data_IF_349017498608
#
_entry.id   IF_349017498608
#
_cell.length_a   1.000
_cell.length_b   1.000
_cell.length_c   1.000
_cell.angle_alpha   90.00
_cell.angle_beta   90.00
_cell.angle_gamma   90.00
#
_symmetry.space_group_name_H-M   'P 1'
#
loop_
_entity.id
_entity.type
_entity.pdbx_description
1 polymer ?
#
# COMPACT_ATOMS: atom_id res chain seq x y z
N UNK A 1 -0.49 -5.44 41.09
CA UNK A 1 -0.44 -5.70 39.22
C UNK A 1 -0.64 -4.53 38.53
N UNK A 2 0.35 -3.38 37.77
CA UNK A 2 -0.35 -2.72 37.13
C UNK A 2 -0.69 -3.11 35.71
N UNK A 3 -1.69 -3.48 34.73
CA UNK A 3 -1.93 -3.50 33.70
C UNK A 3 -1.34 -2.74 32.89
N UNK A 4 0.13 -2.97 32.26
CA UNK A 4 0.67 -2.53 31.06
C UNK A 4 0.01 -2.78 30.07
N UNK A 5 -1.36 -1.69 30.02
CA UNK A 5 -1.41 -1.98 28.37
C UNK A 5 -0.71 -1.46 27.49
N UNK A 6 -0.63 -2.32 26.74
CA UNK A 6 0.41 -1.58 25.26
C UNK A 6 -0.35 -0.24 24.41
N UNK A 7 -0.08 1.16 25.55
CA UNK A 7 -0.65 2.47 24.65
C UNK A 7 -0.14 2.47 23.57
N UNK A 8 -0.96 2.08 22.47
CA UNK A 8 -0.36 2.87 20.97
C UNK A 8 0.23 4.52 21.82
N UNK A 9 1.80 3.94 21.31
CA UNK A 9 2.45 5.24 21.75
C UNK A 9 1.63 7.07 21.10
N UNK A 10 1.72 7.66 21.38
CA UNK A 10 1.05 8.56 20.60
C UNK A 10 1.38 9.27 18.95
N UNK A 11 0.85 8.75 18.53
CA UNK A 11 0.60 8.79 17.11
C UNK A 11 1.13 10.23 16.52
N UNK A 12 2.15 10.25 15.58
CA UNK A 12 2.41 11.73 14.98
C UNK A 12 1.46 11.89 14.33
N UNK A 13 0.62 13.62 15.04
CA UNK A 13 0.05 14.40 13.77
C UNK A 13 0.89 14.69 12.93
N UNK A 14 0.46 14.07 11.81
CA UNK A 14 1.19 14.78 10.30
C UNK A 14 0.70 16.10 10.30
N UNK A 15 1.71 16.77 9.94
CA UNK A 15 1.70 18.39 9.43
C UNK A 15 0.54 17.79 7.47
N UNK A 16 -0.49 18.92 7.38
CA UNK A 16 -1.05 18.85 6.23
C UNK A 16 -0.29 18.70 4.95
N UNK A 17 1.08 19.17 5.01
CA UNK A 17 2.60 19.16 4.01
C UNK A 17 2.88 17.70 3.86
N UNK A 18 2.99 16.94 5.22
CA UNK A 18 3.33 16.26 4.95
C UNK A 18 2.21 15.05 4.50
N UNK A 19 0.77 14.91 4.61
CA UNK A 19 0.02 14.24 4.29
C UNK A 19 -0.17 14.43 2.65
N UNK A 20 0.22 15.86 2.14
CA UNK A 20 -0.06 15.61 0.67
C UNK A 20 0.72 15.00 -0.09
N UNK A 21 2.33 15.28 0.51
CA UNK A 21 3.66 14.42 0.04
C UNK A 21 3.50 13.05 0.30
N UNK A 22 2.99 12.67 1.22
CA UNK A 22 2.70 10.97 1.27
C UNK A 22 1.30 10.80 0.18
N UNK A 23 0.62 11.27 0.30
CA UNK A 23 -0.29 11.07 -0.72
C UNK A 23 0.20 11.05 -2.48
N UNK A 24 0.53 12.45 -2.63
CA UNK A 24 1.04 12.12 -3.82
C UNK A 24 2.36 11.09 -4.56
N UNK A 25 3.10 10.67 -3.32
CA UNK A 25 4.70 9.85 -3.60
C UNK A 25 3.63 8.16 -4.10
N UNK A 26 2.39 7.79 -3.49
CA UNK A 26 1.62 6.97 -3.67
C UNK A 26 0.90 6.88 -4.71
N UNK A 27 0.73 8.50 -5.34
CA UNK A 27 -0.69 8.51 -6.55
C UNK A 27 0.76 8.31 -7.51
N UNK A 28 1.88 8.85 -7.25
CA UNK A 28 2.78 8.85 -8.35
C UNK A 28 3.36 7.50 -8.60
N UNK A 29 3.47 6.25 -8.05
CA UNK A 29 3.55 5.27 -8.20
C UNK A 29 2.41 4.66 -8.98
N UNK A 30 1.29 4.95 -8.63
CA UNK A 30 0.08 4.15 -9.68
C UNK A 30 -0.20 4.75 -11.04
N UNK A 31 0.19 6.03 -11.22
CA UNK A 31 -0.02 6.82 -12.51
C UNK A 31 1.58 5.80 -13.25
N UNK A 32 2.85 5.45 -12.90
CA UNK A 32 4.23 5.47 -13.69
C UNK A 32 3.24 3.90 -13.91
N UNK A 33 2.46 2.84 -13.42
CA UNK A 33 2.17 1.72 -13.92
C UNK A 33 0.51 1.92 -14.66
N UNK A 34 -0.23 2.78 -14.27
CA UNK A 34 -1.57 2.40 -15.25
C UNK A 34 -1.56 3.58 -15.62
N UNK A 35 -1.10 4.97 -15.98
CA UNK A 35 -1.25 6.32 -16.50
C UNK A 35 -1.83 7.23 -15.69
N UNK A 36 -2.53 8.41 -15.99
CA UNK A 36 -2.64 9.65 -15.33
C UNK A 36 -4.33 9.39 -15.89
N UNK A 37 -4.16 9.35 -16.73
CA UNK A 37 -5.92 9.49 -17.01
C UNK A 37 -6.41 8.33 -16.53
N UNK A 38 -6.26 7.04 -16.70
CA UNK A 38 -6.62 5.57 -15.56
C UNK A 38 -6.99 6.22 -14.84
N UNK A 39 -6.12 6.98 -13.66
CA UNK A 39 -5.83 7.31 -12.39
C UNK A 39 -7.61 8.46 -12.10
N UNK A 40 -7.42 9.37 -13.02
CA UNK A 40 -8.24 10.64 -13.49
C UNK A 40 -9.57 9.97 -13.48
N UNK A 41 -10.03 9.19 -14.43
CA UNK A 41 -11.31 8.32 -14.70
C UNK A 41 -11.88 7.80 -13.51
N UNK A 42 -10.68 7.00 -12.73
CA UNK A 42 -11.36 6.31 -11.62
C UNK A 42 -11.83 7.28 -10.62
N UNK A 43 -11.06 8.32 -10.06
CA UNK A 43 -11.13 9.43 -9.78
C UNK A 43 -12.79 9.79 -9.56
N UNK A 44 -13.33 9.86 -10.96
CA UNK A 44 -13.95 10.84 -10.96
C UNK A 44 -13.60 12.06 -11.27
N UNK A 45 -12.36 12.73 -11.63
CA UNK A 45 -11.76 14.07 -11.69
C UNK A 45 -10.99 14.23 -12.63
N UNK A 46 -10.72 15.54 -13.30
CA UNK A 46 -9.82 15.77 -13.63
C UNK A 46 -8.49 15.78 -13.93
N UNK A 47 -7.83 15.26 -15.05
CA UNK A 47 -5.90 15.39 -14.92
C UNK A 47 -5.39 16.57 -14.22
N UNK A 48 -5.91 18.17 -14.84
CA UNK A 48 -5.39 19.29 -13.88
C UNK A 48 -5.78 18.39 -11.98
N UNK A 49 -7.04 18.40 -12.27
CA UNK A 49 -6.69 17.69 -10.30
C UNK A 49 -5.55 16.55 -9.59
N UNK A 50 -5.71 15.97 -10.54
CA UNK A 50 -4.80 14.99 -10.14
C UNK A 50 -3.36 15.33 -10.13
N UNK A 51 -2.74 16.94 -11.13
CA UNK A 51 -1.77 17.51 -11.27
C UNK A 51 -1.60 18.29 -10.27
N UNK A 52 -2.94 18.96 -9.88
CA UNK A 52 -2.49 19.88 -8.60
C UNK A 52 -2.78 19.03 -7.06
N UNK A 53 -2.71 17.90 -7.16
CA UNK A 53 -2.25 17.19 -5.57
C UNK A 53 -0.67 16.41 -5.86
N UNK A 54 -0.51 16.14 -7.26
CA UNK A 54 0.84 16.09 -6.96
C UNK A 54 1.70 17.38 -7.32
N UNK A 55 1.33 18.15 -7.50
CA UNK A 55 2.28 19.61 -6.80
C UNK A 55 2.32 19.57 -6.03
N UNK A 56 1.25 19.05 -4.78
CA UNK A 56 1.31 19.51 -3.31
C UNK A 56 0.14 20.56 -3.23
N UNK A 57 -0.15 21.35 -4.33
CA UNK A 57 -0.80 22.60 -4.28
C UNK A 57 -2.07 22.51 -3.91
N UNK A 58 -2.77 21.43 -3.94
CA UNK A 58 -4.13 20.58 -3.13
C UNK A 58 -4.30 19.43 -2.27
N UNK A 59 -5.23 19.11 -1.55
CA UNK A 59 -4.79 17.92 -0.91
C UNK A 59 -6.59 17.31 -1.16
N UNK A 60 -6.29 16.60 -1.91
CA UNK A 60 -7.40 15.81 -2.58
C UNK A 60 -8.54 15.70 -1.50
N UNK A 61 -9.67 15.51 -1.37
CA UNK A 61 -10.84 15.16 -0.08
C UNK A 61 -10.60 13.92 -0.25
N UNK A 62 -11.08 14.04 1.24
CA UNK A 62 -10.75 12.23 1.35
C UNK A 62 -11.64 11.09 0.71
N UNK A 63 -12.90 11.10 0.16
CA UNK A 63 -13.22 10.69 -1.09
C UNK A 63 -12.57 10.01 -2.08
N UNK A 64 -11.80 11.34 -2.35
CA UNK A 64 -10.87 10.88 -3.73
C UNK A 64 -10.01 10.05 -3.74
N UNK A 65 -9.13 10.45 -2.08
CA UNK A 65 -8.15 9.71 -1.95
C UNK A 65 -8.47 8.37 -1.61
N UNK A 66 -9.66 7.76 -0.98
CA UNK A 66 -10.35 6.31 -0.61
C UNK A 66 -10.60 5.60 -2.22
N UNK A 67 -11.14 6.64 -3.44
CA UNK A 67 -11.33 5.64 -4.37
C UNK A 67 -10.33 5.19 -4.88
N UNK A 68 -8.84 5.93 -4.88
CA UNK A 68 -7.76 5.65 -5.55
C UNK A 68 -7.42 3.94 -5.20
N UNK A 69 -7.77 3.60 -3.94
CA UNK A 69 -7.64 1.86 -3.97
C UNK A 69 -8.62 1.15 -4.22
N UNK A 70 -9.53 1.87 -5.39
CA UNK A 70 -10.45 1.15 -6.53
C UNK A 70 -9.20 0.26 -7.68
N UNK A 71 -8.33 1.82 -7.71
CA UNK A 71 -7.07 1.62 -9.38
C UNK A 71 -5.84 0.43 -8.80
N UNK A 72 -5.57 0.98 -7.32
CA UNK A 72 -4.09 0.30 -6.79
C UNK A 72 -4.95 -0.17 -5.35
N UNK A 73 -4.94 -1.26 -4.81
CA UNK A 73 -5.10 -1.16 -3.37
C UNK A 73 -4.04 -0.85 -2.11
N UNK A 74 -2.92 -0.64 -2.78
CA UNK A 74 -1.89 -0.34 -2.12
C UNK A 74 -1.70 1.44 -1.87
N UNK A 75 -2.80 2.30 -2.73
CA UNK A 75 -2.57 3.48 -3.26
C UNK A 75 -1.96 4.70 -1.99
N UNK A 76 -2.59 4.25 -0.67
CA UNK A 76 -2.58 4.95 0.80
C UNK A 76 -1.35 4.24 1.37
N UNK A 77 -0.44 3.00 1.00
CA UNK A 77 0.57 2.89 1.94
C UNK A 77 1.70 3.98 2.59
N UNK A 78 1.91 4.37 1.25
CA UNK A 78 2.79 5.69 2.16
C UNK A 78 2.05 6.78 3.46
N UNK A 79 0.84 6.70 3.25
CA UNK A 79 0.41 7.84 3.99
C UNK A 79 -0.17 7.27 5.27
N UNK A 80 -0.29 5.92 5.03
CA UNK A 80 -1.00 5.08 6.53
C UNK A 80 0.38 4.49 7.40
N UNK A 81 1.49 4.50 6.65
CA UNK A 81 2.29 4.47 6.59
C UNK A 81 3.29 5.19 7.96
N UNK A 82 2.76 6.51 7.25
CA UNK A 82 3.21 7.93 8.06
C UNK A 82 2.32 7.92 9.42
N UNK A 83 1.26 7.18 9.69
CA UNK A 83 0.57 6.78 10.59
C UNK A 83 0.39 5.38 11.78
N UNK A 84 1.28 4.83 11.39
CA UNK A 84 1.60 3.72 11.84
C UNK A 84 0.73 2.57 11.21
N UNK A 85 -0.04 2.82 10.30
CA UNK A 85 -1.24 1.87 9.96
C UNK A 85 -0.68 1.45 8.49
N UNK A 86 -2.02 0.09 8.29
CA UNK A 86 -1.65 -0.33 6.97
C UNK A 86 -3.32 -0.60 6.33
N UNK A 87 -3.29 -1.10 5.23
CA UNK A 87 -4.80 -1.47 4.99
C UNK A 87 -4.80 -2.61 4.39
N UNK A 88 -5.80 -3.62 4.47
CA UNK A 88 -5.75 -5.13 4.18
C UNK A 88 -7.09 -5.33 3.51
N UNK A 89 -7.21 -5.12 2.30
CA UNK A 89 -8.71 -5.83 1.66
C UNK A 89 -9.28 -6.87 3.40
N UNK A 90 -10.44 -6.50 3.02
CA UNK A 90 -11.52 -7.59 4.01
C UNK A 90 -11.76 -8.64 3.16
N UNK A 91 -11.78 -8.94 2.10
CA UNK A 91 -11.95 -10.48 1.91
C UNK A 91 -10.97 -11.00 0.54
N UNK A 92 -10.26 -11.82 0.73
CA UNK A 92 -9.30 -12.45 -0.48
C UNK A 92 -10.73 -12.67 -1.40
N UNK A 93 -10.14 -13.05 -2.83
CA UNK A 93 -10.81 -13.22 -3.73
C UNK A 93 -9.91 -14.94 -4.40
N UNK A 94 -10.25 -16.37 -4.17
CA UNK A 94 -9.47 -16.92 -4.24
C UNK A 94 -9.16 -17.20 -5.89
N UNK A 95 -10.01 -16.87 -6.88
CA UNK A 95 -9.16 -16.45 -8.28
C UNK A 95 -8.04 -16.05 -8.47
N UNK A 96 -7.39 -15.22 -7.77
CA UNK A 96 -6.67 -13.81 -7.60
C UNK A 96 -5.46 -15.30 -7.23
N UNK A 97 -5.32 -16.12 -6.55
CA UNK A 97 -4.09 -16.63 -5.10
C UNK A 97 -3.45 -17.49 -6.12
N UNK A 98 -3.53 -18.26 -7.08
CA UNK A 98 -2.72 -18.48 -8.05
C UNK A 98 -1.41 -17.26 -8.51
N UNK A 99 -1.98 -16.35 -9.30
CA UNK A 99 -1.48 -15.02 -9.49
C UNK A 99 -0.29 -14.48 -8.44
N UNK A 100 -1.29 -14.04 -7.47
CA UNK A 100 -0.74 -14.04 -5.61
C UNK A 100 0.44 -14.94 -5.84
N UNK A 101 0.83 -16.10 -5.17
CA UNK A 101 1.23 -16.94 -4.87
C UNK A 101 2.71 -17.06 -6.50
N UNK A 102 2.26 -16.94 -7.31
CA UNK A 102 3.46 -16.59 -8.46
C UNK A 102 4.01 -15.61 -8.25
N UNK A 103 3.54 -14.55 -7.94
CA UNK A 103 4.50 -13.32 -7.81
C UNK A 103 4.92 -13.24 -6.55
N UNK A 104 4.69 -13.72 -5.53
CA UNK A 104 5.13 -13.95 -4.28
C UNK A 104 6.45 -14.70 -4.31
N UNK A 105 6.10 -16.04 -5.10
CA UNK A 105 7.06 -16.67 -5.50
C UNK A 105 8.35 -16.12 -6.35
N UNK A 106 7.67 -15.45 -7.14
CA UNK A 106 8.81 -14.63 -8.10
C UNK A 106 9.74 -13.33 -7.24
N UNK A 107 9.35 -12.67 -6.60
CA UNK A 107 9.74 -11.88 -5.39
C UNK A 107 10.81 -12.48 -4.37
N UNK A 108 10.26 -13.47 -4.39
CA UNK A 108 11.64 -14.68 -2.82
C UNK A 108 12.53 -15.15 -3.92
N UNK A 109 12.47 -15.30 -5.15
CA UNK A 109 13.57 -15.98 -6.01
C UNK A 109 14.63 -14.86 -6.08
N UNK A 110 14.40 -13.64 -6.40
CA UNK A 110 14.74 -12.15 -6.39
C UNK A 110 15.48 -12.00 -5.02
N UNK A 111 14.91 -12.33 -4.11
CA UNK A 111 15.53 -11.83 -2.41
C UNK A 111 16.56 -13.01 -2.30
N UNK A 112 16.88 -14.54 -2.58
CA UNK A 112 17.27 -15.22 -2.61
C UNK A 112 18.62 -14.97 -3.79
N UNK A 113 18.26 -14.45 -4.62
CA UNK A 113 20.09 -14.14 -5.44
C UNK A 113 20.45 -12.98 -4.65
N UNK A 114 19.53 -11.92 -4.10
CA UNK A 114 20.04 -10.62 -4.15
C UNK A 114 20.63 -10.94 -2.40
N UNK A 115 20.66 -12.34 -2.03
CA UNK A 115 21.78 -12.74 -0.51
C UNK A 115 22.56 -13.94 -0.70
N UNK A 116 22.74 -13.92 -2.24
CA UNK A 116 23.61 -15.09 -2.77
C UNK A 116 24.84 -14.82 -2.25
N UNK A 117 25.49 -13.28 -1.79
CA UNK A 117 27.19 -12.89 -1.50
C UNK A 117 26.94 -12.77 0.12
N UNK A 118 26.09 -12.90 1.00
CA UNK A 118 25.35 -12.82 2.00
C UNK A 118 25.28 -11.70 2.32
N UNK A 119 24.82 -10.44 2.00
CA UNK A 119 24.80 -8.93 2.22
C UNK A 119 23.55 -8.96 1.03
N UNK A 120 22.75 -7.96 2.19
CA UNK A 120 22.09 -7.25 1.48
C UNK A 120 21.77 -5.96 1.26
N UNK A 121 21.74 -5.10 0.37
CA UNK A 121 22.01 -3.64 0.45
C UNK A 121 20.94 -2.93 -0.17
N UNK A 122 20.69 -1.75 -0.25
CA UNK A 122 19.66 -1.06 -0.28
C UNK A 122 18.53 -0.43 -1.27
N UNK A 123 19.36 -0.85 -2.40
CA UNK A 123 19.08 -1.08 -3.61
C UNK A 123 17.95 -2.25 -3.92
N UNK A 124 18.37 -3.21 -3.87
CA UNK A 124 18.41 -4.76 -3.40
C UNK A 124 17.08 -4.83 -2.65
N UNK A 125 16.85 -4.16 -1.02
CA UNK A 125 16.11 -4.04 -0.49
C UNK A 125 14.31 -3.34 -1.75
N UNK A 126 14.87 -2.07 -1.64
CA UNK A 126 14.08 -1.34 -2.62
C UNK A 126 12.94 -1.99 -3.84
N UNK A 127 14.14 -3.10 -4.19
CA UNK A 127 13.46 -3.48 -5.54
C UNK A 127 12.80 -4.54 -5.40
N UNK A 128 13.62 -5.84 -4.12
CA UNK A 128 12.23 -7.00 -3.43
C UNK A 128 10.99 -5.89 -2.60
N UNK A 129 11.72 -5.18 -2.30
CA UNK A 129 9.64 -4.53 -2.28
C UNK A 129 8.83 -3.90 -2.57
N UNK A 130 9.35 -3.49 -3.84
CA UNK A 130 8.92 -2.80 -5.23
C UNK A 130 7.88 -4.42 -5.49
N UNK A 131 8.67 -5.69 -5.61
CA UNK A 131 8.14 -6.91 -6.22
C UNK A 131 6.91 -7.41 -4.94
N UNK A 132 7.55 -7.27 -4.12
CA UNK A 132 6.44 -7.95 -2.82
C UNK A 132 4.90 -7.14 -2.61
N UNK A 133 5.20 -5.70 -2.63
CA UNK A 133 4.36 -4.55 -2.77
C UNK A 133 2.35 -5.10 -2.85
N UNK A 134 2.73 -5.40 -3.95
CA UNK A 134 1.24 -5.42 -4.74
C UNK A 134 0.41 -6.90 -4.04
N UNK A 135 0.93 -7.86 -3.58
CA UNK A 135 1.13 -9.07 -3.15
C UNK A 135 0.91 -9.19 -1.59
N UNK A 136 1.29 -7.91 -0.82
CA UNK A 136 1.33 -8.24 0.35
C UNK A 136 -0.18 -8.42 1.36
N UNK A 137 -1.27 -7.13 0.41
CA UNK A 137 -2.76 -7.24 0.73
C UNK A 137 -3.47 -8.36 0.15
N UNK A 138 -3.25 -9.04 -0.61
CA UNK A 138 -4.02 -10.06 -0.78
C UNK A 138 -3.59 -11.20 0.20
N UNK A 139 -2.02 -11.48 0.36
CA UNK A 139 -1.59 -12.53 1.59
C UNK A 139 -2.31 -11.86 3.04
N UNK A 140 -2.35 -10.83 3.55
CA UNK A 140 -3.03 -10.54 4.81
C UNK A 140 -4.24 -10.70 4.37
N UNK A 141 -5.23 -10.49 3.16
CA UNK A 141 -6.59 -11.11 3.10
C UNK A 141 -6.83 -12.31 3.23
N UNK A 142 -5.87 -13.28 2.90
CA UNK A 142 -6.12 -14.72 3.35
C UNK A 142 -5.74 -14.77 4.58
N UNK A 143 -5.38 -14.63 5.46
CA UNK A 143 -4.54 -14.38 6.71
C UNK A 143 -5.97 -13.46 7.97
N UNK A 144 -6.69 -12.51 7.44
CA UNK A 144 -7.49 -12.37 8.05
C UNK A 144 -9.11 -12.81 7.63
N UNK A 145 -9.16 -13.74 6.97
CA UNK A 145 -10.16 -14.59 6.17
C UNK A 145 -10.44 -15.97 7.56
N UNK A 146 -8.75 -16.55 7.31
CA UNK A 146 -8.58 -17.28 8.17
C UNK A 146 -8.96 -17.03 10.06
N UNK A 147 -8.58 -16.17 9.79
CA UNK A 147 -8.80 -15.69 11.57
C UNK A 147 -10.53 -15.31 11.95
N UNK A 148 -11.29 -15.20 10.73
CA UNK A 148 -12.47 -14.70 11.14
C UNK A 148 -13.52 -15.99 11.18
N UNK A 149 -12.56 -17.28 9.90
CA UNK A 149 -13.32 -18.32 9.96
C UNK A 149 -13.21 -19.04 11.74
N UNK A 150 -11.90 -18.75 11.94
CA UNK A 150 -11.68 -19.35 13.91
C UNK A 150 -12.45 -18.79 14.57
N UNK A 151 -12.33 -17.23 14.78
CA UNK A 151 -13.07 -16.73 15.62
C UNK A 151 -14.93 -16.90 15.65
N UNK A 152 -15.35 -17.78 14.12
CA UNK A 152 -16.64 -17.91 14.31
C UNK A 152 -17.00 -19.42 14.61
N UNK A 153 -16.14 -20.16 15.01
CA UNK A 153 -15.90 -21.69 15.55
C UNK A 153 -15.82 -21.84 16.66
#
# INVERSE_FOLDING_TARGET
>A
MATRANILGQKPVLPKGRVAALLSAGWARIIATHGKGVLADALDVSENTIGNALAQRTTPELHTALNSLSVDPTALDELLAGYGFRLCPLHSKAANDLATAAGVIGAMGELVEALSDGVRDHNETLAIATLLRPHLPAVQAIVHEADMLRGAA
#
